data_IF_780279436707
#
_entry.id   IF_780279436707
#
_cell.length_a   1.000
_cell.length_b   1.000
_cell.length_c   1.000
_cell.angle_alpha   90.00
_cell.angle_beta   90.00
_cell.angle_gamma   90.00
#
_symmetry.space_group_name_H-M   'P 1'
#
loop_
_entity.id
_entity.type
_entity.pdbx_description
1 polymer ?
#
# COMPACT_ATOMS: atom_id res chain seq x y z
N UNK A 1 -15.36 1.32 0.91
CA UNK A 1 -14.74 1.98 1.99
C UNK A 1 -13.30 1.75 1.59
N UNK A 2 -12.68 2.68 1.37
CA UNK A 2 -11.20 3.15 0.77
C UNK A 2 -10.31 2.40 2.19
N UNK A 3 -9.75 1.32 2.40
CA UNK A 3 -9.11 0.64 3.94
C UNK A 3 -7.65 1.89 3.88
N UNK A 4 -7.77 2.77 4.11
CA UNK A 4 -6.30 3.90 4.70
C UNK A 4 -5.62 3.49 5.35
N UNK A 5 -4.53 3.28 5.16
CA UNK A 5 -3.52 2.90 6.73
C UNK A 5 -2.63 4.05 7.03
N UNK A 6 -2.40 4.29 8.40
CA UNK A 6 -1.79 5.28 9.06
C UNK A 6 -0.70 4.35 9.14
N UNK A 7 0.49 5.31 8.85
CA UNK A 7 2.00 5.11 9.10
C UNK A 7 2.65 4.31 10.21
N UNK A 8 1.88 4.90 11.38
CA UNK A 8 2.09 3.99 12.45
C UNK A 8 1.79 2.59 12.58
N UNK A 9 -0.11 2.51 12.53
CA UNK A 9 -0.38 1.34 11.98
C UNK A 9 0.11 0.60 11.26
N UNK A 10 0.17 0.80 9.88
CA UNK A 10 1.66 0.16 8.95
C UNK A 10 2.50 -0.32 9.74
N UNK A 11 3.70 0.43 10.52
CA UNK A 11 4.51 0.25 11.26
C UNK A 11 4.31 -0.99 12.19
N UNK A 12 3.29 -0.91 12.63
CA UNK A 12 3.32 -1.94 13.90
C UNK A 12 2.62 -2.92 13.36
N UNK A 13 1.57 -2.91 12.42
CA UNK A 13 1.25 -4.18 11.73
C UNK A 13 1.98 -4.58 10.32
N UNK A 14 3.07 -4.66 10.46
CA UNK A 14 3.45 -4.67 8.89
C UNK A 14 3.33 -5.79 8.29
N UNK A 15 3.21 -7.19 8.92
CA UNK A 15 3.10 -8.28 8.22
C UNK A 15 1.54 -8.25 7.99
N UNK A 16 0.46 -8.36 8.57
CA UNK A 16 -0.60 -7.62 8.04
C UNK A 16 -0.98 -6.85 6.87
N UNK A 17 -0.39 -5.76 6.87
CA UNK A 17 -0.72 -4.95 5.90
C UNK A 17 -0.31 -5.30 4.24
N UNK A 18 0.99 -6.18 4.63
CA UNK A 18 1.76 -6.70 3.74
C UNK A 18 1.17 -7.13 2.97
N UNK A 19 0.28 -8.69 3.45
CA UNK A 19 -0.63 -9.85 3.41
C UNK A 19 -2.05 -8.68 2.86
N UNK A 20 -2.20 -7.74 3.60
CA UNK A 20 -3.48 -6.96 2.89
C UNK A 20 -3.45 -6.40 1.60
N UNK A 21 -1.86 -5.95 1.22
CA UNK A 21 -1.82 -5.49 0.10
C UNK A 21 -1.69 -6.79 -0.91
N UNK A 22 -1.04 -7.30 -0.70
CA UNK A 22 -1.17 -8.94 -1.62
C UNK A 22 -2.58 -9.79 -2.12
N UNK A 23 -3.66 -9.49 -1.11
CA UNK A 23 -4.55 -9.88 -1.43
C UNK A 23 -6.07 -8.76 -1.13
N UNK A 24 -5.35 -7.94 -1.53
CA UNK A 24 -6.67 -6.78 -1.91
C UNK A 24 -6.47 -5.62 -2.91
N UNK A 25 -5.14 -5.93 -2.91
CA UNK A 25 -4.34 -5.00 -3.79
C UNK A 25 -3.54 -3.53 -3.21
N UNK A 26 -3.26 -2.49 -4.00
CA UNK A 26 -2.39 -1.25 -4.00
C UNK A 26 -3.74 -0.64 -2.42
N UNK A 27 -2.81 -0.24 -1.83
CA UNK A 27 -3.36 0.62 -0.09
C UNK A 27 -2.11 2.06 -0.30
N UNK A 28 -3.13 2.91 0.29
CA UNK A 28 -3.02 4.05 0.33
C UNK A 28 -2.85 3.95 1.83
N UNK A 29 -1.08 4.76 2.11
CA UNK A 29 -1.10 4.74 3.83
C UNK A 29 -1.00 6.82 3.47
N UNK A 30 -1.36 6.85 5.13
CA UNK A 30 -1.69 8.32 5.05
C UNK A 30 -0.63 8.69 6.54
N UNK A 31 0.00 9.77 6.62
CA UNK A 31 0.98 10.21 7.31
C UNK A 31 -0.07 11.42 8.11
N UNK A 32 -0.62 11.11 9.22
CA UNK A 32 -1.79 11.96 10.17
C UNK A 32 -2.83 12.77 9.12
N UNK A 33 -2.95 11.52 8.58
CA UNK A 33 -4.66 11.82 7.97
C UNK A 33 -4.48 12.47 6.58
N UNK A 34 -3.44 12.34 6.21
CA UNK A 34 -2.90 13.38 4.56
C UNK A 34 -2.13 12.05 3.82
N UNK A 35 -2.70 11.74 2.95
CA UNK A 35 -2.05 11.14 1.71
C UNK A 35 -0.26 11.02 1.40
N UNK A 36 0.40 10.06 2.19
CA UNK A 36 1.85 10.33 1.71
C UNK A 36 2.25 9.00 0.95
N UNK A 37 1.99 8.11 1.15
CA UNK A 37 2.25 7.42 -0.16
C UNK A 37 1.13 6.04 -0.63
N UNK A 38 1.61 5.51 -1.73
CA UNK A 38 0.64 4.38 -1.96
C UNK A 38 1.62 2.99 -1.61
N UNK A 39 1.26 1.84 -1.04
CA UNK A 39 2.24 0.95 -1.32
C UNK A 39 1.77 -0.43 -2.40
N UNK A 40 2.15 -0.93 -2.53
CA UNK A 40 1.91 -1.91 -4.09
C UNK A 40 2.84 -3.21 -3.83
N UNK A 41 2.25 -4.10 -4.07
CA UNK A 41 3.23 -5.10 -3.90
C UNK A 41 4.20 -5.49 -5.49
N UNK A 42 5.30 -5.92 -4.85
CA UNK A 42 6.65 -5.46 -5.98
C UNK A 42 6.21 -6.01 -7.61
N UNK A 43 5.38 -7.56 -8.07
CA UNK A 43 4.94 -7.94 -8.44
C UNK A 43 3.64 -6.88 -9.38
N UNK A 44 2.66 -6.69 -9.18
CA UNK A 44 2.21 -5.55 -9.42
C UNK A 44 2.45 -4.04 -10.13
N UNK A 45 3.69 -3.48 -9.07
CA UNK A 45 4.57 -2.23 -9.35
C UNK A 45 5.69 -2.81 -10.42
N UNK A 46 5.91 -3.86 -10.85
CA UNK A 46 6.73 -4.08 -11.94
C UNK A 46 5.78 -4.38 -13.17
N UNK A 47 4.49 -4.69 -13.45
CA UNK A 47 3.22 -4.60 -14.37
C UNK A 47 3.21 -2.98 -14.72
N UNK A 48 2.91 -2.67 -13.52
CA UNK A 48 2.83 -0.94 -13.96
C UNK A 48 4.21 -0.06 -14.72
N UNK A 49 4.88 -0.27 -14.05
CA UNK A 49 6.33 0.10 -14.65
C UNK A 49 6.70 -0.25 -16.35
N UNK A 50 6.09 -1.45 -16.68
CA UNK A 50 6.03 -1.95 -17.80
C UNK A 50 5.13 -1.77 -18.89
N UNK A 51 4.17 -1.10 -18.06
CA UNK A 51 2.90 -0.44 -19.26
C UNK A 51 3.08 0.71 -19.56
N UNK A 52 4.24 1.57 -18.83
CA UNK A 52 4.47 3.09 -19.21
C UNK A 52 5.60 3.19 -20.06
N UNK A 53 5.71 2.32 -20.86
CA UNK A 53 6.77 2.63 -21.78
C UNK A 53 6.16 3.03 -23.38
#
# INVERSE_FOLDING_TARGET
MTRTWQVQTAKAHFSAFLEASRTQGPRLVTECGVPAAVFVPFQQWRKTKLLTK
#
